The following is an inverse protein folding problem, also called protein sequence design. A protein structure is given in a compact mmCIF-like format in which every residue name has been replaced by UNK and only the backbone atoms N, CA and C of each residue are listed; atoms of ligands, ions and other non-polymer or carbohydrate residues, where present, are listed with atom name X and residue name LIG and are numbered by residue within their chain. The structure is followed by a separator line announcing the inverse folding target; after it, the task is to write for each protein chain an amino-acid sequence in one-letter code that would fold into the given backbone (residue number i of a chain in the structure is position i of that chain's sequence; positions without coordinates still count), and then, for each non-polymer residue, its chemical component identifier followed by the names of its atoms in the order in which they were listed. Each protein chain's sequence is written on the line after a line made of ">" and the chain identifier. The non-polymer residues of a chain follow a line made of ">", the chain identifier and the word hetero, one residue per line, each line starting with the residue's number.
data_IF_838177939056
#
_entry.id   IF_838177939056
#
_cell.length_a   1.000
_cell.length_b   1.000
_cell.length_c   1.000
_cell.angle_alpha   90.00
_cell.angle_beta   90.00
_cell.angle_gamma   90.00
#
_symmetry.space_group_name_H-M   'P 1'
#
loop_
_entity.id
_entity.type
_entity.pdbx_description
1 polymer ?
#
# COMPACT_ATOMS: atom_id res chain seq x y z
N UNK A 1 -23.84 -16.80 -40.27
CA UNK A 1 -22.43 -16.93 -40.54
C UNK A 1 -21.42 -15.75 -39.24
N UNK A 2 -22.13 -14.57 -39.36
CA UNK A 2 -21.61 -13.28 -38.87
C UNK A 2 -21.63 -13.26 -37.05
N UNK A 3 -22.61 -13.92 -36.81
CA UNK A 3 -22.75 -14.31 -35.80
C UNK A 3 -21.96 -15.20 -34.62
N UNK A 4 -21.77 -15.88 -35.21
CA UNK A 4 -20.85 -16.88 -34.86
C UNK A 4 -19.17 -16.47 -34.78
N UNK A 5 -18.72 -15.35 -35.77
CA UNK A 5 -17.63 -14.94 -35.61
C UNK A 5 -17.34 -13.61 -34.49
N UNK A 6 -18.94 -12.81 -34.12
CA UNK A 6 -18.89 -12.27 -33.54
C UNK A 6 -18.57 -12.89 -31.88
N UNK A 7 -19.51 -13.98 -31.89
CA UNK A 7 -19.47 -14.56 -30.23
C UNK A 7 -17.64 -14.90 -30.22
N UNK A 8 -17.68 -15.79 -31.37
CA UNK A 8 -16.10 -15.91 -31.09
C UNK A 8 -14.62 -14.97 -31.04
N UNK A 9 -15.12 -13.65 -31.29
CA UNK A 9 -14.31 -12.50 -31.44
C UNK A 9 -14.42 -12.17 -30.02
N UNK A 10 -15.55 -12.08 -28.90
CA UNK A 10 -15.70 -11.71 -27.90
C UNK A 10 -14.93 -12.62 -27.11
N UNK A 11 -14.89 -13.94 -27.44
CA UNK A 11 -14.21 -15.07 -26.31
C UNK A 11 -12.69 -15.24 -26.61
N UNK A 12 -12.85 -14.58 -27.61
CA UNK A 12 -10.92 -14.27 -27.61
C UNK A 12 -10.54 -12.85 -27.08
N UNK A 13 -11.00 -12.02 -27.19
CA UNK A 13 -10.55 -10.56 -26.30
C UNK A 13 -10.32 -10.68 -24.83
N UNK A 14 -11.75 -11.69 -24.72
CA UNK A 14 -11.41 -11.77 -22.89
C UNK A 14 -10.24 -12.49 -22.80
N UNK A 15 -9.62 -13.39 -22.68
CA UNK A 15 -7.69 -14.15 -22.55
C UNK A 15 -7.01 -13.24 -22.89
N UNK A 16 -7.30 -12.29 -24.13
CA UNK A 16 -5.64 -11.59 -24.92
C UNK A 16 -5.53 -10.23 -23.36
N UNK A 17 -7.19 -9.95 -23.04
CA UNK A 17 -7.18 -8.65 -21.70
C UNK A 17 -6.70 -9.53 -20.51
N UNK A 18 -6.83 -11.11 -20.17
CA UNK A 18 -6.09 -11.43 -18.92
C UNK A 18 -4.87 -11.70 -19.64
N UNK A 19 -3.99 -11.81 -20.43
CA UNK A 19 -2.81 -11.72 -20.80
C UNK A 19 -1.94 -10.60 -20.63
N UNK A 20 -2.68 -9.33 -21.30
CA UNK A 20 -2.29 -7.92 -20.85
C UNK A 20 -2.75 -7.26 -18.88
N UNK A 21 -2.54 -8.97 -18.02
CA UNK A 21 -3.05 -8.43 -16.79
C UNK A 21 -4.06 -7.32 -16.35
N UNK A 22 -5.00 -6.99 -17.45
CA UNK A 22 -5.83 -5.89 -17.21
C UNK A 22 -6.80 -6.14 -15.62
N UNK A 23 -6.75 -7.45 -15.36
CA UNK A 23 -7.60 -7.85 -14.44
C UNK A 23 -6.74 -8.48 -12.79
N UNK A 24 -5.52 -8.01 -13.37
CA UNK A 24 -4.33 -8.15 -12.81
C UNK A 24 -4.17 -6.92 -11.35
N UNK A 25 -3.55 -7.21 -10.13
CA UNK A 25 -3.56 -6.90 -9.32
C UNK A 25 -2.23 -6.19 -9.42
N UNK A 26 -2.78 -4.63 -9.96
CA UNK A 26 -1.30 -4.00 -10.83
C UNK A 26 -1.31 -3.08 -9.30
N UNK A 27 0.62 -3.53 -8.78
CA UNK A 27 0.91 -2.22 -8.13
C UNK A 27 1.32 -0.84 -8.56
N UNK A 28 0.61 0.30 -8.26
CA UNK A 28 1.06 1.81 -8.25
C UNK A 28 1.77 2.28 -7.38
N UNK A 29 3.13 2.63 -7.19
CA UNK A 29 4.26 3.29 -6.75
C UNK A 29 3.83 4.88 -6.46
N UNK A 30 3.57 5.01 -5.19
CA UNK A 30 3.08 6.76 -4.67
C UNK A 30 4.32 7.48 -3.93
N UNK A 31 5.03 8.30 -4.38
CA UNK A 31 6.18 8.67 -4.15
C UNK A 31 6.14 10.53 -3.56
N UNK A 32 6.81 10.60 -2.02
CA UNK A 32 7.03 12.16 -2.04
C UNK A 32 8.73 12.43 -1.46
N UNK A 33 9.13 13.56 -1.43
CA UNK A 33 10.24 14.02 -1.06
C UNK A 33 10.49 14.84 -0.27
N UNK A 34 11.23 15.22 0.81
CA UNK A 34 11.77 15.77 1.52
C UNK A 34 12.81 16.53 1.71
N UNK A 35 13.78 17.22 2.08
CA UNK A 35 15.40 16.94 2.31
C UNK A 35 15.94 16.99 3.28
N UNK A 36 15.07 15.52 3.56
CA UNK A 36 15.89 14.94 5.15
C UNK A 36 15.41 13.24 4.64
N UNK A 37 14.40 13.16 4.07
CA UNK A 37 14.10 11.80 3.59
C UNK A 37 13.09 11.36 2.34
N UNK A 38 13.26 10.31 1.41
CA UNK A 38 12.34 9.99 0.06
C UNK A 38 11.15 9.38 1.17
N UNK A 39 10.02 8.86 0.94
CA UNK A 39 8.77 8.18 1.01
C UNK A 39 8.37 7.35 -0.33
N UNK A 40 8.32 6.11 -0.10
CA UNK A 40 7.69 5.75 -1.84
C UNK A 40 6.78 4.42 -0.52
N UNK A 41 5.68 4.55 -1.49
CA UNK A 41 4.34 3.39 -1.34
C UNK A 41 4.23 3.25 -2.52
N UNK A 42 4.41 1.59 -2.57
CA UNK A 42 4.06 0.39 -3.73
C UNK A 42 2.95 -0.34 -3.01
N UNK A 43 1.95 -0.78 -3.95
CA UNK A 43 0.88 -1.28 -3.52
C UNK A 43 -0.46 -0.94 -4.64
N UNK A 44 -1.16 -2.26 -4.61
CA UNK A 44 -1.76 -2.59 -5.66
C UNK A 44 -2.91 -1.24 -5.26
N UNK A 45 -3.63 -0.40 -6.54
CA UNK A 45 -4.75 0.42 -6.44
C UNK A 45 -5.66 -0.01 -6.27
N UNK A 46 -6.12 -1.40 -6.94
CA UNK A 46 -7.13 -1.69 -7.10
C UNK A 46 -6.90 -3.54 -6.61
N UNK A 47 -7.63 -3.86 -5.53
CA UNK A 47 -7.73 -5.43 -4.97
C UNK A 47 -9.48 -5.76 -4.71
N UNK A 48 -9.58 -6.99 -5.30
CA UNK A 48 -10.40 -7.91 -5.34
C UNK A 48 -10.67 -8.43 -3.53
N UNK A 49 -12.00 -8.33 -3.51
CA UNK A 49 -12.70 -8.28 -1.87
C UNK A 49 -12.31 -10.07 -1.84
N UNK A 50 -11.74 -10.11 -0.49
CA UNK A 50 -11.31 -11.26 -0.21
C UNK A 50 -9.94 -11.96 -0.34
N UNK A 51 -9.03 -11.08 -1.42
CA UNK A 51 -7.87 -11.51 -1.38
C UNK A 51 -6.60 -11.06 -0.92
N UNK A 52 -5.66 -11.36 -0.15
CA UNK A 52 -4.40 -11.17 0.16
C UNK A 52 -3.75 -10.11 -0.97
N UNK A 53 -3.32 -8.79 -0.60
CA UNK A 53 -2.25 -8.14 -1.00
C UNK A 53 -0.98 -8.06 -0.28
N UNK A 54 0.19 -7.25 -0.66
CA UNK A 54 1.23 -6.88 0.04
C UNK A 54 1.19 -5.68 -0.21
N UNK A 55 1.41 -4.69 0.78
CA UNK A 55 2.33 -2.88 0.32
C UNK A 55 3.62 -2.98 0.66
N UNK A 56 4.64 -2.59 -0.13
CA UNK A 56 5.94 -2.40 0.39
C UNK A 56 6.01 -0.45 0.30
N UNK A 57 6.24 0.07 1.73
CA UNK A 57 6.76 1.64 2.20
C UNK A 57 8.16 1.21 2.53
N UNK A 58 8.67 2.05 1.51
CA UNK A 58 10.40 2.11 1.90
C UNK A 58 10.48 3.80 1.81
N UNK A 59 11.57 3.95 3.14
CA UNK A 59 11.88 5.54 3.10
C UNK A 59 13.66 5.51 2.68
N UNK A 60 13.66 6.78 2.17
CA UNK A 60 15.38 6.85 1.78
C UNK A 60 15.49 7.41 2.89
N UNK A 61 16.34 7.79 3.94
CA UNK A 61 17.00 8.91 4.60
C UNK A 61 18.07 9.72 3.81
N UNK A 62 17.98 10.82 3.63
CA UNK A 62 19.41 11.63 3.18
C UNK A 62 20.11 12.10 4.30
N UNK A 63 19.70 12.42 5.64
CA UNK A 63 20.14 12.75 6.83
C UNK A 63 19.75 11.66 7.97
N UNK A 64 20.37 11.74 8.93
CA UNK A 64 19.87 10.76 10.24
C UNK A 64 18.97 11.07 10.45
N UNK A 65 17.86 10.03 11.26
CA UNK A 65 16.58 9.80 11.56
C UNK A 65 16.67 9.29 12.73
N UNK A 66 16.40 9.95 13.99
CA UNK A 66 16.69 9.63 15.56
C UNK A 66 15.79 8.52 15.46
N UNK A 67 14.14 8.81 15.30
CA UNK A 67 13.19 7.85 15.79
C UNK A 67 12.24 7.87 14.75
N UNK A 68 12.53 6.97 13.17
CA UNK A 68 12.08 6.57 12.29
C UNK A 68 10.25 5.98 12.78
N UNK A 69 9.10 6.89 12.28
CA UNK A 69 7.84 6.01 13.04
C UNK A 69 7.00 6.11 11.46
N UNK A 70 6.31 5.03 11.22
CA UNK A 70 5.62 5.20 9.92
C UNK A 70 4.26 5.25 10.51
N UNK A 71 3.00 5.72 10.37
CA UNK A 71 2.20 6.64 11.12
C UNK A 71 1.21 6.09 9.65
N UNK A 72 0.66 5.11 9.24
CA UNK A 72 -0.84 4.67 8.72
C UNK A 72 -2.34 4.94 9.65
N UNK A 73 -3.20 5.93 8.44
CA UNK A 73 -4.15 6.13 8.92
C UNK A 73 -4.98 4.73 9.09
N UNK A 74 -6.78 4.81 9.75
CA UNK A 74 -7.72 4.00 9.29
C UNK A 74 -8.11 3.42 8.19
N UNK A 75 -7.57 4.54 6.92
CA UNK A 75 -8.00 3.82 5.40
C UNK A 75 -7.34 2.35 5.50
N UNK A 76 -6.05 2.11 5.69
CA UNK A 76 -5.25 1.42 6.28
C UNK A 76 -6.05 -0.27 6.40
N UNK A 77 -7.22 -0.18 7.47
CA UNK A 77 -7.25 -1.09 8.30
C UNK A 77 -9.07 -1.59 8.73
N UNK A 78 -9.58 -0.10 7.81
CA UNK A 78 -11.03 -0.34 7.43
C UNK A 78 -11.35 -1.35 6.74
N UNK A 79 -12.04 -2.43 7.26
CA UNK A 79 -12.25 -3.54 6.81
C UNK A 79 -11.09 -4.16 5.90
N UNK A 80 -10.40 -4.03 6.42
CA UNK A 80 -8.96 -4.48 6.05
C UNK A 80 -8.46 -5.67 6.98
N UNK A 81 -8.16 -6.54 6.79
CA UNK A 81 -7.31 -7.43 8.20
C UNK A 81 -5.52 -7.52 8.16
N UNK A 82 -5.39 -7.06 8.67
CA UNK A 82 -3.71 -6.97 8.86
C UNK A 82 -3.31 -7.77 9.43
N UNK A 83 -2.46 -8.39 8.43
CA UNK A 83 -1.82 -10.13 8.83
C UNK A 83 -0.29 -10.05 9.22
N UNK A 84 0.18 -9.19 9.21
CA UNK A 84 2.09 -8.54 9.82
C UNK A 84 2.70 -7.80 8.71
N UNK A 85 3.93 -7.21 9.42
CA UNK A 85 4.80 -6.18 8.81
C UNK A 85 5.98 -6.90 9.29
N UNK A 86 7.30 -6.32 8.17
CA UNK A 86 8.30 -6.96 8.35
C UNK A 86 9.28 -5.65 7.77
N UNK A 87 10.06 -5.35 8.74
CA UNK A 87 10.94 -5.72 10.12
C UNK A 87 9.86 -5.18 10.95
N UNK A 88 9.82 -6.42 11.82
CA UNK A 88 8.87 -5.84 13.19
C UNK A 88 9.65 -4.71 13.92
N UNK A 89 8.48 -3.72 13.95
CA UNK A 89 8.64 -2.79 14.81
C UNK A 89 9.49 -2.89 16.17
N UNK A 90 10.16 -2.17 17.22
CA UNK A 90 10.37 -1.88 18.18
C UNK A 90 9.39 -1.46 19.11
N UNK A 91 8.05 -0.79 18.38
CA UNK A 91 6.73 -0.29 19.27
C UNK A 91 5.81 -0.18 18.27
N UNK A 92 4.19 -0.54 18.70
CA UNK A 92 3.49 -0.47 18.05
C UNK A 92 2.21 0.56 18.77
N UNK A 93 2.07 1.49 18.48
CA UNK A 93 0.75 1.95 19.20
C UNK A 93 -0.19 2.31 18.01
N UNK A 94 -1.84 1.97 18.69
CA UNK A 94 -2.99 1.96 17.91
C UNK A 94 -3.62 3.30 18.90
N UNK A 95 -3.94 4.48 18.19
CA UNK A 95 -5.04 4.98 18.50
C UNK A 95 -5.80 5.95 17.80
N UNK A 96 -7.20 6.05 17.99
CA UNK A 96 -8.35 6.59 16.71
C UNK A 96 -8.56 5.99 15.75
N UNK A 97 -7.81 4.87 15.14
CA UNK A 97 -8.23 3.56 14.30
C UNK A 97 -6.57 4.46 13.35
N UNK A 98 -5.55 5.31 13.66
CA UNK A 98 -4.48 5.61 13.16
C UNK A 98 -3.37 4.40 13.96
N UNK A 99 -2.63 4.10 12.85
CA UNK A 99 -1.71 2.93 13.85
C UNK A 99 -0.13 3.22 13.77
N UNK A 100 0.71 3.10 14.58
CA UNK A 100 2.41 3.98 14.47
C UNK A 100 3.26 2.97 14.87
N UNK A 101 3.66 3.06 13.74
CA UNK A 101 4.98 1.44 13.94
C UNK A 101 6.45 2.53 14.27
N UNK A 102 6.82 2.48 14.92
CA UNK A 102 8.68 2.51 15.73
C UNK A 102 9.39 2.11 15.18
N UNK A 103 10.60 2.03 14.35
CA UNK A 103 11.58 1.32 14.01
C UNK A 103 12.59 2.03 14.63
N UNK A 104 12.61 2.92 14.98
CA UNK A 104 13.81 3.66 15.90
C UNK A 104 15.16 4.48 14.85
N UNK A 105 16.15 4.25 15.36
CA UNK A 105 16.70 5.13 14.74
C UNK A 105 17.44 4.35 13.33
N UNK A 106 17.64 5.75 11.81
CA UNK A 106 17.57 4.99 10.65
C UNK A 106 18.97 5.83 10.49
N UNK A 107 20.15 5.29 10.49
CA UNK A 107 21.15 6.40 9.96
C UNK A 107 20.92 7.28 7.92
N UNK A 108 21.50 7.91 8.06
CA UNK A 108 21.53 8.81 6.14
C UNK A 108 22.34 7.79 5.65
N UNK A 109 21.58 8.11 4.29
CA UNK A 109 21.95 7.55 3.38
C UNK A 109 21.46 5.67 3.30
N UNK A 110 20.49 5.46 3.76
CA UNK A 110 19.67 3.92 4.23
C UNK A 110 18.94 4.45 3.59
N UNK A 111 18.42 2.67 2.70
CA UNK A 111 17.48 2.57 2.20
C UNK A 111 16.37 1.60 3.39
N UNK A 112 14.62 1.74 3.77
CA UNK A 112 14.40 0.73 5.13
C UNK A 112 13.38 0.64 4.12
N UNK A 113 13.53 -0.47 3.87
CA UNK A 113 11.87 -0.67 3.10
C UNK A 113 11.10 -1.73 4.59
N UNK A 114 10.36 -2.26 4.14
CA UNK A 114 8.70 -2.42 5.21
C UNK A 114 7.42 -2.77 4.44
N UNK A 115 7.49 -4.18 4.62
CA UNK A 115 6.28 -4.55 4.30
C UNK A 115 5.49 -4.95 4.95
N UNK A 116 3.83 -4.75 4.41
CA UNK A 116 2.61 -4.64 4.69
C UNK A 116 2.28 -6.28 4.08
N UNK A 117 1.07 -6.98 4.85
CA UNK A 117 0.74 -8.59 4.45
C UNK A 117 -0.74 -7.98 4.75
N UNK A 118 -1.66 -7.84 4.26
CA UNK A 118 -2.91 -7.67 4.06
C UNK A 118 -4.13 -8.29 3.35
N UNK A 119 -5.21 -8.46 4.05
CA UNK A 119 -6.38 -8.65 2.92
C UNK A 119 -7.59 -8.18 3.28
N UNK A 120 -7.98 -8.12 1.79
CA UNK A 120 -9.27 -6.95 2.42
C UNK A 120 -10.79 -8.16 2.36
N UNK A 121 -11.61 -7.78 3.29
CA UNK A 121 -12.34 -8.50 4.23
C UNK A 121 -13.07 -8.49 3.08
N UNK A 122 -14.39 -10.38 2.86
CA UNK A 122 -15.19 -10.70 1.30
C UNK A 122 -16.14 -9.82 1.54
N UNK A 123 -16.56 -9.25 2.23
CA UNK A 123 -17.83 -7.81 2.27
C UNK A 123 -17.44 -6.71 2.14
N UNK A 124 -15.77 -6.47 2.18
CA UNK A 124 -15.40 -5.04 2.17
C UNK A 124 -15.55 -4.74 0.36
N UNK A 125 -16.60 -3.83 0.41
CA UNK A 125 -16.37 -3.15 -1.58
C UNK A 125 -16.57 -1.63 -1.33
N UNK A 126 -15.52 -1.30 -1.81
CA UNK A 126 -15.85 0.39 -1.89
C UNK A 126 -14.36 0.97 -2.17
N UNK A 127 -14.00 2.10 -1.77
CA UNK A 127 -13.28 3.01 -1.97
C UNK A 127 -12.33 3.32 -0.68
N UNK A 128 -11.44 3.44 -0.14
CA UNK A 128 -10.56 3.37 0.72
C UNK A 128 -9.78 4.68 0.56
N UNK A 129 -9.72 5.93 1.24
CA UNK A 129 -8.56 6.52 1.48
C UNK A 129 -7.52 6.43 2.32
N UNK A 130 -6.51 6.07 2.12
CA UNK A 130 -5.37 6.04 2.71
C UNK A 130 -4.23 6.93 2.83
N UNK A 131 -3.41 7.03 3.73
CA UNK A 131 -2.42 7.63 3.91
C UNK A 131 -1.48 7.10 4.87
N UNK A 132 0.06 7.59 4.24
CA UNK A 132 1.38 6.95 4.89
C UNK A 132 1.99 8.36 5.54
N UNK A 133 2.44 8.54 7.01
CA UNK A 133 3.41 9.66 7.13
C UNK A 133 4.64 8.52 7.68
N UNK A 134 5.46 9.37 7.32
CA UNK A 134 6.79 9.03 7.83
C UNK A 134 7.21 10.08 8.88
N UNK A 135 7.89 10.04 9.70
CA UNK A 135 8.29 11.12 11.03
C UNK A 135 9.48 10.83 11.67
N UNK A 136 10.11 11.51 12.44
CA UNK A 136 10.80 11.72 13.06
C UNK A 136 10.97 12.02 14.64
N UNK A 137 10.22 10.96 15.58
CA UNK A 137 9.55 10.64 16.41
C UNK A 137 7.99 11.48 16.44
N UNK A 138 8.19 12.95 17.16
CA UNK A 138 6.75 13.29 16.84
C UNK A 138 7.20 14.66 15.75
N UNK A 139 7.78 14.83 15.25
CA UNK A 139 8.04 15.85 14.02
C UNK A 139 7.77 14.57 12.79
N UNK A 140 6.42 15.45 11.79
CA UNK A 140 6.41 14.71 10.41
C UNK A 140 7.74 15.71 9.51
N UNK A 141 8.24 14.55 8.86
CA UNK A 141 9.07 14.38 7.61
C UNK A 141 8.18 14.91 6.23
N UNK A 142 7.39 13.71 5.83
CA UNK A 142 6.33 13.77 4.79
C UNK A 142 4.81 12.71 5.31
N UNK A 143 4.27 12.77 4.12
CA UNK A 143 2.44 12.33 4.32
C UNK A 143 2.76 11.95 1.89
N UNK A 144 2.24 10.15 1.81
CA UNK A 144 1.45 10.35 0.91
C UNK A 144 0.14 9.71 1.42
N UNK A 145 -1.12 10.52 0.42
CA UNK A 145 -2.05 10.09 0.40
C UNK A 145 -2.50 9.62 -1.30
N UNK A 146 -3.07 8.26 -0.65
CA UNK A 146 -3.61 7.41 -1.73
C UNK A 146 -4.65 7.02 -1.53
N UNK A 147 -5.59 6.13 -2.80
CA UNK A 147 -6.90 5.79 -2.96
C UNK A 147 -6.36 4.04 -3.33
N UNK A 148 -7.34 2.66 -2.35
CA UNK A 148 -7.38 1.94 -2.71
C UNK A 148 -8.99 1.53 -3.43
N UNK A 149 -9.24 0.77 -4.39
CA UNK A 149 -10.31 0.54 -4.53
C UNK A 149 -10.69 -0.75 -4.29
N UNK A 150 -11.65 -1.38 -3.44
CA UNK A 150 -11.95 -2.66 -3.55
C UNK A 150 -13.69 -3.22 -4.23
N UNK A 151 -13.51 -3.83 -5.09
CA UNK A 151 -14.39 -4.23 -5.76
C UNK A 151 -14.97 -6.07 -5.84
N UNK A 152 -16.01 -6.24 -6.08
CA UNK A 152 -16.36 -8.00 -5.56
C UNK A 152 -15.56 -8.84 -6.45
#
# INVERSE_FOLDING_TARGET
>A
MWERRGTLLIFAVVPILALFNVFGQASITSNANSPTASLSVDSPAHVRSGLMFTAQITVHTAQDVSDLQLTLDRGWFESITFDGIVPQPSNESAENGTIVFDFGAVPANTRFPVWLSLQANPTNVGRHLQAVTSSDGDKDIMTIHRTLLVFP
#
